data_IF_967433320827
#
_entry.id   IF_967433320827
#
_cell.length_a   1.000
_cell.length_b   1.000
_cell.length_c   1.000
_cell.angle_alpha   90.00
_cell.angle_beta   90.00
_cell.angle_gamma   90.00
#
_symmetry.space_group_name_H-M   'P 1'
#
loop_
_entity.id
_entity.type
_entity.pdbx_description
1 polymer ?
#
# COMPACT_ATOMS: atom_id res chain seq x y z
N UNK A 1 -10.63 -9.45 14.27
CA UNK A 1 -10.86 -9.04 13.73
C UNK A 1 -11.14 -9.38 11.89
N UNK A 2 -13.07 -8.84 11.36
CA UNK A 2 -12.93 -9.78 10.18
C UNK A 2 -11.65 -8.99 9.02
N UNK A 3 -10.56 -9.71 8.74
CA UNK A 3 -9.39 -9.43 8.14
C UNK A 3 -9.79 -9.62 6.68
N UNK A 4 -9.72 -8.91 6.63
CA UNK A 4 -9.89 -9.06 4.94
C UNK A 4 -8.87 -9.72 4.00
N UNK A 5 -8.81 -10.69 3.28
CA UNK A 5 -7.74 -11.15 2.85
C UNK A 5 -6.76 -10.00 2.30
N UNK A 6 -5.34 -10.34 2.65
CA UNK A 6 -4.07 -9.84 2.16
C UNK A 6 -4.42 -9.55 0.44
N UNK A 7 -4.03 -8.24 -0.34
CA UNK A 7 -3.87 -7.94 -1.78
C UNK A 7 -3.46 -8.82 -2.51
N UNK A 8 -3.93 -9.88 -3.50
CA UNK A 8 -3.58 -10.85 -4.40
C UNK A 8 -1.84 -10.12 -5.17
N UNK A 9 -1.34 -11.06 -5.23
CA UNK A 9 0.13 -11.02 -5.87
C UNK A 9 0.97 -9.89 -5.44
N UNK A 10 2.09 -9.50 -6.24
CA UNK A 10 2.83 -8.34 -5.77
C UNK A 10 2.59 -7.00 -4.82
N UNK A 11 0.91 -7.03 -5.22
CA UNK A 11 0.14 -5.72 -4.28
C UNK A 11 0.04 -6.25 -2.96
N UNK A 12 -0.04 -7.04 -2.19
CA UNK A 12 0.91 -7.81 -1.08
C UNK A 12 1.49 -6.57 -0.25
N UNK A 13 2.94 -6.94 -1.36
CA UNK A 13 3.82 -6.49 -0.87
C UNK A 13 3.68 -4.47 -0.16
N UNK A 14 2.63 -3.80 -1.58
CA UNK A 14 2.31 -2.60 -1.67
C UNK A 14 1.85 -2.69 -0.15
N UNK A 15 0.43 -3.53 -0.24
CA UNK A 15 -0.58 -3.07 1.09
C UNK A 15 0.48 -3.65 2.34
N UNK A 16 1.03 -4.31 3.03
CA UNK A 16 1.89 -4.20 4.47
C UNK A 16 2.72 -3.71 4.12
N UNK A 17 3.73 -2.87 3.48
CA UNK A 17 4.70 -1.76 3.49
C UNK A 17 3.46 -0.47 3.92
N UNK A 18 2.23 -0.19 3.63
CA UNK A 18 1.64 0.95 3.74
C UNK A 18 0.75 0.98 5.48
N UNK A 19 0.74 -0.99 5.94
CA UNK A 19 0.33 -1.18 6.85
C UNK A 19 1.33 -1.45 7.97
N UNK A 20 2.46 -0.96 7.88
CA UNK A 20 3.58 -0.63 8.35
C UNK A 20 3.53 0.31 9.95
N UNK A 21 2.84 1.43 9.78
CA UNK A 21 2.48 2.48 10.52
C UNK A 21 1.00 2.37 10.72
N UNK A 22 1.00 2.35 12.07
CA UNK A 22 -0.56 2.62 12.50
C UNK A 22 -0.61 4.22 13.24
N UNK A 23 -1.22 4.93 12.10
CA UNK A 23 -1.59 6.52 12.46
C UNK A 23 -1.98 6.34 13.83
N UNK A 24 -2.77 6.06 14.40
CA UNK A 24 -3.72 6.08 15.70
C UNK A 24 -2.89 5.99 16.91
N UNK A 25 -1.94 4.93 16.61
CA UNK A 25 -0.79 4.61 17.97
C UNK A 25 -0.01 5.34 17.96
N UNK A 26 0.39 5.70 16.65
CA UNK A 26 1.90 6.12 16.03
C UNK A 26 3.16 4.99 16.08
N UNK A 27 2.70 3.85 15.71
CA UNK A 27 3.36 2.28 15.83
C UNK A 27 3.74 2.58 14.79
N UNK A 28 4.91 1.93 14.20
CA UNK A 28 5.77 1.64 13.05
C UNK A 28 6.44 0.26 13.28
N UNK A 29 6.29 -0.46 12.47
CA UNK A 29 6.85 -1.53 12.85
C UNK A 29 8.34 -1.94 12.36
N UNK A 30 8.62 -0.58 10.97
CA UNK A 30 9.82 -0.29 10.57
C UNK A 30 10.69 -0.28 12.16
N UNK A 31 10.17 0.34 12.73
CA UNK A 31 11.37 0.65 14.03
C UNK A 31 12.02 -0.79 14.51
N UNK A 32 11.42 -1.67 14.57
CA UNK A 32 11.54 -3.11 14.75
C UNK A 32 12.24 -3.71 13.72
N UNK A 33 13.65 -4.57 13.92
CA UNK A 33 14.49 -5.15 13.31
C UNK A 33 13.32 -6.17 12.80
N UNK A 34 12.47 -7.24 13.43
CA UNK A 34 11.52 -7.74 12.57
C UNK A 34 11.28 -7.87 11.46
N UNK A 35 10.35 -5.96 11.58
CA UNK A 35 9.71 -4.99 11.17
C UNK A 35 10.43 -4.86 9.43
N UNK A 36 11.59 -4.61 9.77
CA UNK A 36 12.61 -4.48 8.63
C UNK A 36 12.98 -5.87 7.58
N UNK A 37 13.46 -6.23 8.21
CA UNK A 37 13.65 -7.44 8.13
C UNK A 37 12.47 -8.23 6.93
N UNK A 38 11.18 -8.12 7.28
CA UNK A 38 10.00 -8.42 6.19
C UNK A 38 10.61 -7.79 4.91
N UNK A 39 10.79 -6.64 4.96
CA UNK A 39 11.56 -6.05 3.82
C UNK A 39 12.64 -6.15 3.13
N UNK A 40 13.45 -6.88 3.85
CA UNK A 40 14.74 -7.17 3.63
C UNK A 40 15.75 -5.55 3.71
N UNK A 41 15.18 -4.68 4.55
CA UNK A 41 15.84 -3.25 4.90
C UNK A 41 16.65 -3.93 6.16
N UNK A 42 17.74 -2.30 5.53
CA UNK A 42 18.84 -1.98 6.76
C UNK A 42 17.85 -0.85 7.52
N UNK A 43 19.01 -0.61 9.10
CA UNK A 43 18.12 0.76 9.16
C UNK A 43 18.37 1.70 8.62
N UNK A 44 19.65 2.44 7.49
CA UNK A 44 19.37 3.38 6.89
C UNK A 44 18.44 3.51 5.71
N UNK A 45 18.06 2.59 5.61
CA UNK A 45 17.35 2.74 4.49
C UNK A 45 15.89 2.71 4.64
N UNK A 46 15.36 2.50 6.19
CA UNK A 46 14.11 3.29 6.78
C UNK A 46 13.47 4.43 6.37
N UNK A 47 14.31 5.46 5.94
CA UNK A 47 13.62 7.08 5.51
C UNK A 47 13.40 6.91 4.59
N UNK A 48 14.16 5.74 3.35
CA UNK A 48 13.38 6.25 2.02
C UNK A 48 12.58 5.40 2.37
N UNK A 49 12.24 3.93 2.40
CA UNK A 49 11.18 3.18 2.68
C UNK A 49 10.24 3.81 3.49
N UNK A 50 9.78 4.88 4.43
CA UNK A 50 8.52 5.53 4.86
C UNK A 50 8.37 6.81 4.01
N UNK A 51 9.47 7.24 3.23
CA UNK A 51 9.17 8.43 1.88
C UNK A 51 8.12 7.57 0.84
N UNK A 52 9.12 6.40 0.51
CA UNK A 52 7.98 5.61 -0.59
C UNK A 52 6.38 4.96 0.28
N UNK A 53 6.29 4.78 1.39
CA UNK A 53 5.26 4.39 2.31
C UNK A 53 4.13 5.51 1.99
N UNK A 54 4.48 6.91 2.20
CA UNK A 54 3.86 7.95 2.56
C UNK A 54 3.52 8.03 1.10
N UNK A 55 4.28 8.59 0.47
CA UNK A 55 3.88 8.24 -1.45
C UNK A 55 3.00 7.53 -1.96
N UNK A 56 2.77 6.48 -1.49
CA UNK A 56 1.71 4.80 -2.10
C UNK A 56 0.65 5.20 -0.92
N UNK A 57 0.71 5.63 0.43
CA UNK A 57 -0.29 6.05 0.79
C UNK A 57 -1.02 7.18 0.26
N UNK A 58 -1.13 8.35 -0.44
CA UNK A 58 -1.23 9.15 -0.62
C UNK A 58 -1.89 8.58 -2.42
N UNK A 59 -1.27 7.86 -3.20
CA UNK A 59 -1.60 7.43 -4.43
C UNK A 59 -3.52 6.51 -4.07
N UNK A 60 -2.75 5.97 -2.72
CA UNK A 60 -4.37 4.95 -2.35
C UNK A 60 -5.12 5.73 -2.06
N UNK A 61 -5.37 6.88 -1.26
CA UNK A 61 -6.22 7.71 -0.89
C UNK A 61 -6.75 7.93 -2.22
N UNK A 62 -5.92 8.83 -3.27
CA UNK A 62 -6.81 9.20 -4.70
C UNK A 62 -7.16 7.77 -5.23
N UNK A 63 -6.99 6.68 -5.41
CA UNK A 63 -7.53 5.59 -5.38
C UNK A 63 -9.41 5.85 -5.31
N UNK A 64 -9.47 5.68 -3.90
CA UNK A 64 -10.25 6.08 -3.38
C UNK A 64 -11.55 7.55 -3.16
N UNK A 65 -10.63 8.70 -4.13
CA UNK A 65 -11.23 9.83 -4.18
C UNK A 65 -11.29 10.86 -2.84
N UNK A 66 -9.91 10.30 -2.31
CA UNK A 66 -9.68 11.45 -0.96
C UNK A 66 -8.14 11.75 -1.61
N UNK A 67 -8.21 13.21 -0.58
CA UNK A 67 -7.49 14.23 -1.10
C UNK A 67 -5.70 13.27 -0.27
N UNK A 68 -4.63 13.65 -0.63
CA UNK A 68 -3.51 13.29 0.41
C UNK A 68 -4.22 13.21 1.58
N UNK A 69 -2.67 12.72 2.56
CA UNK A 69 -3.38 12.91 4.14
C UNK A 69 -2.54 14.30 4.46
N UNK A 70 -1.08 14.17 3.51
CA UNK A 70 0.02 15.29 3.68
C UNK A 70 0.28 16.02 2.14
N UNK A 71 1.35 16.33 2.52
CA UNK A 71 2.67 17.01 1.24
C UNK A 71 3.55 15.39 1.17
N UNK A 72 3.50 15.10 -0.54
CA UNK A 72 4.70 14.07 -0.27
C UNK A 72 4.96 14.44 -1.58
N UNK A 73 6.18 13.21 -1.85
CA UNK A 73 6.64 13.38 -3.05
C UNK A 73 5.99 12.26 -4.01
N UNK A 74 5.36 12.52 -5.14
CA UNK A 74 4.53 11.96 -5.57
C UNK A 74 5.67 10.61 -6.16
N UNK A 75 4.23 9.47 -6.33
CA UNK A 75 4.68 8.03 -6.17
C UNK A 75 5.83 8.03 -7.62
N UNK A 76 5.27 8.41 -8.69
CA UNK A 76 5.79 8.45 -9.92
C UNK A 76 7.57 9.04 -10.09
N UNK A 77 7.76 9.65 -9.14
CA UNK A 77 9.06 10.67 -9.38
C UNK A 77 10.03 9.69 -8.32
N UNK A 78 9.53 8.76 -7.63
CA UNK A 78 10.29 7.83 -7.23
C UNK A 78 10.53 6.62 -7.52
N UNK A 79 9.06 6.03 -8.37
CA UNK A 79 9.19 5.34 -9.23
C UNK A 79 10.36 4.91 -10.52
N UNK A 80 9.93 7.00 -10.89
CA UNK A 80 11.33 6.82 -11.96
C UNK A 80 12.36 6.67 -12.23
N UNK A 81 13.46 6.47 -10.81
CA UNK A 81 14.55 6.02 -10.11
C UNK A 81 14.35 4.25 -9.97
N UNK A 82 13.50 3.31 -10.21
CA UNK A 82 13.21 1.84 -10.19
C UNK A 82 13.43 1.19 -11.28
N UNK A 83 14.84 0.40 -11.68
CA UNK A 83 15.00 0.20 -13.23
C UNK A 83 14.71 -1.28 -13.15
N UNK A 84 13.52 -1.66 -14.17
CA UNK A 84 13.38 -3.13 -14.06
C UNK A 84 14.05 -3.83 -15.44
N UNK A 85 14.02 -5.11 -15.62
CA UNK A 85 14.36 -5.85 -16.77
C UNK A 85 13.24 -7.03 -16.86
N UNK A 86 13.33 -7.60 -18.53
CA UNK A 86 12.29 -9.00 -18.33
C UNK A 86 13.44 -10.04 -18.02
N UNK A 87 13.04 -10.50 -17.27
CA UNK A 87 13.65 -12.13 -16.97
C UNK A 87 12.53 -13.37 -17.51
N UNK A 88 13.59 -14.34 -18.21
CA UNK A 88 13.12 -15.31 -19.00
C UNK A 88 13.69 -16.49 -18.10
N UNK A 89 12.78 -17.67 -17.91
CA UNK A 89 12.85 -18.54 -17.20
C UNK A 89 13.77 -19.57 -18.36
N UNK A 90 14.83 -20.12 -18.07
CA UNK A 90 15.99 -21.11 -19.60
C UNK A 90 14.81 -22.25 -19.14
N UNK A 91 14.07 -22.75 -18.51
CA UNK A 91 13.75 -24.28 -18.08
C UNK A 91 12.75 -24.39 -19.01
N UNK A 92 11.42 -23.08 -18.78
CA UNK A 92 10.33 -23.34 -19.52
C UNK A 92 9.56 -22.02 -20.31
N UNK A 93 10.40 -20.83 -20.61
CA UNK A 93 10.31 -20.14 -21.41
C UNK A 93 9.25 -18.57 -20.48
N UNK A 94 9.15 -18.85 -19.54
CA UNK A 94 8.14 -17.65 -18.57
C UNK A 94 8.65 -16.61 -18.87
N UNK A 95 8.25 -15.58 -18.81
CA UNK A 95 8.65 -14.08 -18.67
C UNK A 95 8.14 -13.53 -17.60
N UNK A 96 9.31 -13.06 -16.76
CA UNK A 96 8.41 -11.68 -15.70
C UNK A 96 9.11 -10.53 -15.73
N UNK A 97 8.41 -9.86 -14.95
CA UNK A 97 9.43 -8.64 -14.97
C UNK A 97 9.77 -8.82 -13.24
N UNK A 98 11.16 -8.23 -13.78
CA UNK A 98 11.92 -8.03 -11.98
C UNK A 98 12.70 -6.90 -12.09
N UNK A 99 12.88 -6.62 -10.71
CA UNK A 99 14.24 -5.66 -9.85
C UNK A 99 15.63 -6.13 -11.47
N UNK A 100 15.93 -4.55 -11.40
CA UNK A 100 17.60 -4.91 -12.30
C UNK A 100 18.81 -4.90 -11.37
N UNK A 101 18.38 -4.20 -10.34
CA UNK A 101 19.32 -4.00 -9.59
C UNK A 101 19.02 -5.51 -8.34
N UNK A 102 19.75 -5.51 -7.21
CA UNK A 102 19.98 -6.47 -6.10
C UNK A 102 18.36 -6.40 -5.53
N UNK A 103 17.53 -5.96 -5.92
CA UNK A 103 15.83 -5.82 -5.35
C UNK A 103 15.49 -5.09 -4.18
N UNK A 104 15.92 -3.78 -4.35
CA UNK A 104 15.82 -2.77 -3.22
C UNK A 104 13.81 -2.51 -3.04
N UNK A 105 13.85 -2.54 -1.89
CA UNK A 105 11.97 -2.30 -1.69
C UNK A 105 11.36 -1.57 -3.23
N UNK A 106 12.17 -0.60 -3.51
CA UNK A 106 11.90 0.25 -4.42
C UNK A 106 10.88 -0.15 -5.74
N UNK A 107 12.37 -0.99 -6.19
CA UNK A 107 12.08 -1.62 -7.38
C UNK A 107 11.22 -2.78 -7.57
N UNK A 108 10.94 -3.31 -5.96
CA UNK A 108 10.04 -4.95 -6.41
C UNK A 108 8.79 -3.89 -5.90
N UNK A 109 8.33 -2.41 -5.10
CA UNK A 109 7.17 -1.65 -5.69
C UNK A 109 6.80 -1.38 -6.63
N UNK A 110 8.18 -1.01 -7.48
CA UNK A 110 7.60 -1.02 -8.98
C UNK A 110 7.10 -2.29 -10.08
N UNK A 111 7.88 -3.24 -9.85
CA UNK A 111 7.26 -4.34 -10.42
C UNK A 111 6.15 -4.54 -9.68
N UNK A 112 5.59 -4.66 -8.78
CA UNK A 112 4.27 -4.85 -8.39
C UNK A 112 2.94 -4.05 -9.09
N UNK A 113 3.55 -2.57 -9.08
CA UNK A 113 2.88 -1.35 -9.21
C UNK A 113 2.36 -1.96 -10.76
N UNK A 114 3.64 -1.90 -11.98
CA UNK A 114 3.56 -2.47 -13.22
C UNK A 114 2.52 -3.47 -13.80
N UNK A 115 3.20 -4.85 -12.78
CA UNK A 115 2.02 -5.88 -12.94
C UNK A 115 0.51 -5.45 -13.01
N UNK A 116 0.58 -5.11 -11.46
CA UNK A 116 -1.10 -4.73 -11.46
C UNK A 116 -1.95 -3.28 -12.32
N UNK A 117 -0.69 -2.46 -12.54
CA UNK A 117 -1.16 -2.06 -13.76
C UNK A 117 -2.21 -2.64 -15.11
N UNK A 118 -0.40 -3.40 -15.71
CA UNK A 118 -1.20 -4.30 -16.84
C UNK A 118 -2.32 -4.79 -16.53
N UNK A 119 -2.44 -5.50 -14.99
CA UNK A 119 -3.91 -6.69 -15.27
C UNK A 119 -5.14 -5.86 -14.40
N UNK A 120 -5.04 -4.53 -14.66
CA UNK A 120 -6.22 -3.70 -14.17
C UNK A 120 -6.61 -4.11 -12.58
N UNK A 121 -5.35 -4.31 -11.73
CA UNK A 121 -6.21 -4.46 -10.30
C UNK A 121 -5.16 -3.40 -9.62
N UNK A 122 -4.77 -2.07 -10.52
CA UNK A 122 -3.56 -1.09 -9.50
C UNK A 122 -4.81 -0.21 -8.61
N UNK A 123 -6.04 0.10 -9.24
CA UNK A 123 -6.63 0.55 -8.74
C UNK A 123 -7.68 0.00 -7.77
N UNK A 124 -7.70 -1.13 -7.24
CA UNK A 124 -8.21 -1.87 -6.15
C UNK A 124 -7.72 -1.77 -5.10
N UNK A 125 -6.53 -1.25 -5.27
CA UNK A 125 -5.26 -1.07 -3.54
C UNK A 125 -6.13 0.47 -3.46
N UNK A 126 -6.61 0.60 -2.13
CA UNK A 126 -6.94 1.53 -1.89
C UNK A 126 -6.65 1.77 -0.21
N UNK A 127 -6.38 2.93 0.20
CA UNK A 127 -6.26 3.41 1.54
C UNK A 127 -7.65 3.67 2.69
N UNK A 128 -8.08 3.30 3.43
CA UNK A 128 -9.34 3.78 4.66
C UNK A 128 -9.44 5.05 4.41
N UNK A 129 -10.36 5.41 4.32
CA UNK A 129 -11.08 7.12 4.47
C UNK A 129 -11.59 7.42 6.00
N UNK A 130 -11.03 6.89 7.28
CA UNK A 130 -10.75 7.28 8.31
C UNK A 130 -9.54 7.59 8.75
N UNK A 131 -9.71 9.20 8.74
CA UNK A 131 -8.30 10.12 9.25
C UNK A 131 -7.52 9.76 9.70
N UNK A 132 -7.89 8.83 10.72
CA UNK A 132 -6.93 8.06 11.98
C UNK A 132 -6.51 6.60 11.35
N UNK A 133 -6.57 6.10 10.35
CA UNK A 133 -6.61 4.92 9.52
C UNK A 133 -5.62 4.85 8.50
N UNK A 134 -6.11 5.53 7.50
CA UNK A 134 -5.91 5.28 5.79
C UNK A 134 -4.71 3.63 6.23
N UNK A 135 -5.35 2.85 6.32
CA UNK A 135 -4.38 1.31 6.13
C UNK A 135 -5.11 1.00 4.53
N UNK A 136 -4.29 0.74 3.97
CA UNK A 136 -4.44 -0.02 2.46
C UNK A 136 -4.96 -0.93 2.88
N UNK A 137 -5.80 -1.38 1.77
CA UNK A 137 -6.47 -2.97 1.59
C UNK A 137 -7.31 -2.78 0.33
N UNK A 138 -7.16 -4.25 -0.23
CA UNK A 138 -8.00 -4.13 -1.61
C UNK A 138 -9.28 -4.45 -2.03
N UNK A 139 -9.97 -3.88 -2.66
CA UNK A 139 -11.11 -3.72 -2.98
C UNK A 139 -11.62 -4.77 -3.93
N UNK A 140 -12.20 -5.46 -3.29
CA UNK A 140 -12.81 -6.58 -3.64
C UNK A 140 -14.60 -6.46 -3.76
N UNK A 141 -15.23 -5.14 -3.65
CA UNK A 141 -16.41 -5.10 -3.63
C UNK A 141 -16.50 -5.40 -5.36
N UNK A 142 -18.02 -5.80 -6.02
CA UNK A 142 -18.03 -5.47 -6.64
C UNK A 142 -17.77 -4.26 -7.95
N UNK A 143 -18.32 -3.50 -7.55
CA UNK A 143 -18.74 -2.04 -7.93
C UNK A 143 -17.23 -1.28 -7.76
N UNK A 144 -16.31 -1.92 -6.80
CA UNK A 144 -15.02 -1.16 -6.77
C UNK A 144 -15.36 0.35 -5.60
N UNK A 145 -15.94 0.27 -4.76
CA UNK A 145 -16.74 1.47 -4.31
C UNK A 145 -16.39 1.68 -2.86
N UNK A 146 -15.45 -0.07 -2.62
CA UNK A 146 -15.22 0.15 -1.01
C UNK A 146 -14.56 1.50 -0.53
N UNK A 147 -14.80 1.73 0.73
CA UNK A 147 -14.29 2.93 1.57
C UNK A 147 -13.18 2.96 2.52
N UNK A 148 -13.83 1.68 3.25
CA UNK A 148 -13.19 1.39 4.52
C UNK A 148 -12.06 -0.09 5.02
N UNK A 149 -11.35 0.04 5.37
CA UNK A 149 -10.37 -1.40 5.45
C UNK A 149 -10.98 -2.59 6.06
N UNK A 150 -11.80 -2.42 6.90
CA UNK A 150 -12.65 -2.81 7.80
C UNK A 150 -14.19 -2.06 8.18
N UNK A 151 -15.28 -2.98 7.33
CA UNK A 151 -16.40 -2.64 8.00
C UNK A 151 -17.13 -3.00 9.27
N UNK A 152 -16.54 -3.67 9.81
CA UNK A 152 -16.62 -3.85 11.63
C UNK A 152 -16.14 -2.38 12.19
N UNK A 153 -14.81 -2.33 12.28
CA UNK A 153 -14.19 -1.04 13.01
C UNK A 153 -14.02 0.30 12.50
N UNK A 154 -13.87 0.80 11.17
CA UNK A 154 -13.77 1.97 10.73
C UNK A 154 -15.07 2.09 9.89
N UNK A 155 -15.59 1.26 9.33
CA UNK A 155 -17.31 1.55 9.11
C UNK A 155 -17.85 2.01 10.03
N UNK A 156 -17.94 0.59 11.15
CA UNK A 156 -18.84 1.20 12.55
C UNK A 156 -18.96 2.81 13.11
N UNK A 157 -17.31 2.98 13.10
CA UNK A 157 -16.71 4.37 13.87
C UNK A 157 -17.45 5.58 12.89
N UNK A 158 -16.81 5.19 11.56
CA UNK A 158 -17.45 6.64 11.04
C UNK A 158 -19.25 6.43 10.94
N UNK A 159 -20.10 4.94 11.25
CA UNK A 159 -21.58 5.53 11.67
C UNK A 159 -21.49 6.07 12.69
N UNK A 160 -21.40 5.37 14.00
CA UNK A 160 -21.20 6.30 15.04
C UNK A 160 -21.10 7.74 15.28
N UNK A 161 -20.09 7.89 14.69
CA UNK A 161 -19.89 9.69 14.53
C UNK A 161 -20.77 10.17 13.89
N UNK A 162 -21.73 9.82 12.82
CA UNK A 162 -22.80 10.43 12.22
C UNK A 162 -24.25 10.36 12.46
N UNK A 163 -24.12 9.55 13.79
CA UNK A 163 -25.48 9.61 14.72
C UNK A 163 -25.07 10.55 15.60
N UNK A 164 -23.85 10.70 16.36
CA UNK A 164 -23.78 11.58 17.30
C UNK A 164 -23.69 13.13 16.70
N UNK A 165 -23.66 13.01 15.57
CA UNK A 165 -23.36 14.64 14.72
C UNK A 165 -24.49 14.99 14.12
N UNK A 166 -25.96 13.87 14.45
CA UNK A 166 -27.41 14.23 14.09
C UNK A 166 -28.19 14.78 15.72
N UNK A 167 -27.23 14.47 16.52
CA UNK A 167 -27.90 14.45 18.18
C UNK A 167 -27.13 15.70 18.77
N UNK A 168 -26.27 16.20 18.38
CA UNK A 168 -26.13 17.43 18.33
C UNK A 168 -26.91 18.77 17.74
#
# INVERSE_FOLDING_TARGET
>A
MSERSAAPGGLALVEALVNTLDIESGHDSLDTPEGRARFGLTEDEVPAARTLRESLRATLLAHAGHPPHRPVTPLGALLAHAPLRIAVDEHDGSATLAPADTGPLLSRVAAAVAEALVAGTWTRLKACEAETCHWAYYDRSPAGRGRWCSMQVCGARAKMRRYRAKEA
#
